data_IF_727112040592
#
_entry.id   IF_727112040592
#
_cell.length_a   1.000
_cell.length_b   1.000
_cell.length_c   1.000
_cell.angle_alpha   90.00
_cell.angle_beta   90.00
_cell.angle_gamma   90.00
#
_symmetry.space_group_name_H-M   'P 1'
#
loop_
_entity.id
_entity.type
_entity.pdbx_description
1 polymer ?
#
# COMPACT_ATOMS: atom_id res chain seq x y z
N UNK A 1 -4.60 4.60 -32.47
CA UNK A 1 -4.03 5.55 -31.75
C UNK A 1 -2.81 6.40 -32.12
N UNK A 2 -2.62 7.74 -32.14
CA UNK A 2 -1.93 8.32 -32.61
C UNK A 2 -1.13 9.21 -31.19
N UNK A 3 0.16 8.76 -31.06
CA UNK A 3 0.57 9.62 -30.28
C UNK A 3 1.65 10.17 -30.49
N UNK A 4 1.43 12.24 -30.47
CA UNK A 4 2.82 12.56 -30.68
C UNK A 4 4.01 12.80 -29.78
N UNK A 5 5.13 11.80 -30.31
CA UNK A 5 5.95 11.58 -29.55
C UNK A 5 7.17 12.99 -29.09
N UNK A 6 6.88 13.52 -30.52
CA UNK A 6 8.03 15.09 -30.63
C UNK A 6 8.01 15.89 -31.17
N UNK A 7 9.20 16.79 -31.55
CA UNK A 7 9.20 16.91 -33.33
C UNK A 7 10.93 16.70 -33.34
N UNK A 8 11.22 16.80 -34.76
CA UNK A 8 12.59 16.49 -35.06
C UNK A 8 13.80 17.55 -34.94
N UNK A 9 15.10 16.93 -34.19
CA UNK A 9 15.71 18.23 -34.05
C UNK A 9 15.76 18.84 -34.93
N UNK A 10 16.05 18.27 -36.67
CA UNK A 10 16.60 19.07 -37.42
C UNK A 10 15.42 19.59 -38.43
N UNK A 11 14.47 19.70 -37.36
CA UNK A 11 12.99 20.40 -38.35
C UNK A 11 12.66 21.81 -36.93
N UNK A 12 13.85 22.46 -36.23
CA UNK A 12 13.19 22.88 -34.82
C UNK A 12 12.98 24.73 -35.32
N UNK A 13 13.23 25.17 -36.26
CA UNK A 13 13.73 26.40 -36.78
C UNK A 13 12.62 26.67 -37.93
N UNK A 14 11.89 25.47 -38.71
CA UNK A 14 11.10 26.30 -39.66
C UNK A 14 10.01 26.35 -39.14
N UNK A 15 9.36 26.33 -37.84
CA UNK A 15 8.37 26.71 -37.21
C UNK A 15 8.51 27.86 -36.12
N UNK A 16 8.16 29.42 -36.36
CA UNK A 16 7.78 29.85 -35.62
C UNK A 16 7.11 29.85 -34.36
N UNK A 17 5.95 29.53 -34.45
CA UNK A 17 4.86 28.86 -33.39
C UNK A 17 5.19 27.63 -32.67
N UNK A 18 6.00 27.49 -31.77
CA UNK A 18 6.37 26.87 -30.90
C UNK A 18 6.32 26.93 -29.62
N UNK A 19 5.56 26.01 -28.95
CA UNK A 19 5.25 26.48 -27.25
C UNK A 19 6.50 26.17 -26.45
N UNK A 20 6.76 26.75 -25.52
CA UNK A 20 7.88 26.42 -24.71
C UNK A 20 8.27 24.71 -24.26
N UNK A 21 7.43 24.16 -24.30
CA UNK A 21 7.31 22.51 -23.93
C UNK A 21 7.42 21.81 -25.07
N UNK A 22 7.14 21.99 -26.57
CA UNK A 22 7.78 21.16 -27.23
C UNK A 22 9.28 20.13 -27.55
N UNK A 23 8.91 19.41 -26.96
CA UNK A 23 9.84 18.04 -26.88
C UNK A 23 10.58 18.03 -28.08
N UNK A 24 11.98 18.46 -28.10
CA UNK A 24 12.64 17.49 -29.57
C UNK A 24 12.72 15.97 -29.27
N UNK A 25 12.59 15.46 -30.34
CA UNK A 25 13.42 14.31 -30.39
C UNK A 25 14.21 13.58 -31.69
N UNK A 26 15.39 13.23 -31.34
CA UNK A 26 15.93 12.15 -32.83
C UNK A 26 14.60 11.30 -34.05
N UNK A 27 15.30 11.47 -34.88
CA UNK A 27 14.60 11.18 -36.21
C UNK A 27 14.81 8.95 -35.35
N UNK A 28 13.43 8.67 -35.42
CA UNK A 28 13.40 6.97 -34.83
C UNK A 28 14.69 6.42 -36.23
N UNK A 29 15.32 5.23 -36.05
CA UNK A 29 15.85 4.70 -36.82
C UNK A 29 14.99 3.24 -36.84
N UNK A 30 15.56 2.70 -38.48
CA UNK A 30 15.17 1.33 -38.96
C UNK A 30 14.13 2.11 -39.51
N UNK A 31 12.99 0.39 -39.85
CA UNK A 31 11.79 0.34 -40.41
C UNK A 31 10.58 1.43 -39.29
N UNK A 32 9.70 2.17 -40.41
CA UNK A 32 8.64 2.66 -40.14
C UNK A 32 7.65 2.15 -39.52
N UNK A 33 7.52 1.00 -40.00
CA UNK A 33 6.69 0.03 -39.70
C UNK A 33 7.44 -1.08 -38.37
N UNK A 34 7.09 -1.13 -37.23
CA UNK A 34 7.59 -2.33 -36.64
C UNK A 34 6.39 -2.67 -35.68
N UNK A 35 6.14 -4.49 -35.75
CA UNK A 35 5.57 -5.50 -35.15
C UNK A 35 6.15 -5.37 -33.70
N UNK A 36 4.83 -4.89 -32.66
CA UNK A 36 6.18 -4.88 -31.23
C UNK A 36 4.46 -5.76 -30.52
N UNK A 37 5.21 -6.80 -30.05
CA UNK A 37 4.69 -7.58 -29.05
C UNK A 37 4.79 -7.32 -27.88
N UNK A 38 2.98 -6.37 -27.41
CA UNK A 38 3.35 -6.32 -25.83
C UNK A 38 1.83 -7.29 -24.82
N UNK A 39 2.77 -7.48 -23.72
CA UNK A 39 1.94 -8.44 -22.50
C UNK A 39 1.53 -7.38 -22.17
N UNK A 40 -0.23 -7.60 -21.88
CA UNK A 40 -0.54 -6.53 -20.61
C UNK A 40 -1.21 -7.92 -19.97
N UNK A 41 -1.10 -7.11 -18.48
CA UNK A 41 -1.81 -8.26 -17.29
C UNK A 41 -2.79 -7.12 -17.25
N UNK A 42 -4.16 -7.92 -16.92
CA UNK A 42 -5.31 -7.09 -16.28
C UNK A 42 -5.92 -8.01 -15.53
N UNK A 43 -6.55 -7.29 -14.28
CA UNK A 43 -7.17 -8.08 -13.08
C UNK A 43 -8.59 -8.84 -13.61
N UNK A 44 -9.23 -9.87 -13.18
CA UNK A 44 -10.62 -10.46 -13.23
C UNK A 44 -11.72 -9.53 -13.25
N UNK A 45 -11.50 -8.67 -12.18
CA UNK A 45 -11.95 -7.38 -11.64
C UNK A 45 -12.61 -6.48 -12.92
N UNK A 46 -11.42 -5.94 -13.53
CA UNK A 46 -11.19 -5.05 -14.31
C UNK A 46 -11.98 -5.59 -15.48
N UNK A 47 -12.10 -6.81 -16.15
CA UNK A 47 -12.76 -7.63 -17.07
C UNK A 47 -14.13 -7.57 -16.44
N UNK A 48 -14.58 -7.60 -15.28
CA UNK A 48 -15.95 -7.84 -14.88
C UNK A 48 -16.30 -6.33 -15.38
N UNK A 49 -15.54 -5.50 -14.40
CA UNK A 49 -15.84 -4.05 -14.94
C UNK A 49 -16.80 -3.60 -16.46
N UNK A 50 -15.71 -4.09 -16.97
CA UNK A 50 -15.79 -3.71 -18.37
C UNK A 50 -16.97 -4.08 -19.26
N UNK A 51 -17.06 -5.59 -18.45
CA UNK A 51 -18.12 -6.01 -19.15
C UNK A 51 -19.71 -5.50 -19.11
N UNK A 52 -19.50 -5.20 -17.88
CA UNK A 52 -20.93 -5.09 -16.87
C UNK A 52 -21.54 -3.69 -17.21
N UNK A 53 -21.01 -2.37 -17.99
CA UNK A 53 -21.65 -1.42 -18.14
C UNK A 53 -20.84 -1.03 -19.42
N UNK A 54 -22.01 -0.13 -20.80
CA UNK A 54 -21.50 0.40 -21.81
C UNK A 54 -20.53 1.23 -21.61
N UNK A 55 -19.93 1.88 -21.02
CA UNK A 55 -18.65 2.95 -20.46
C UNK A 55 -18.08 2.70 -19.27
N UNK A 56 -17.81 0.64 -19.23
CA UNK A 56 -17.01 0.28 -17.80
C UNK A 56 -16.17 0.42 -17.87
N UNK A 57 -15.00 0.69 -19.06
CA UNK A 57 -13.34 1.53 -18.91
C UNK A 57 -13.43 2.87 -18.24
N UNK A 58 -14.21 3.58 -18.29
CA UNK A 58 -14.85 5.01 -17.18
C UNK A 58 -14.76 4.30 -15.81
N UNK A 59 -15.82 3.34 -15.75
CA UNK A 59 -15.58 2.73 -14.05
C UNK A 59 -14.71 2.93 -13.24
N UNK A 60 -14.27 2.22 -13.71
CA UNK A 60 -12.81 1.67 -13.38
C UNK A 60 -11.58 2.85 -12.52
N UNK A 61 -11.96 4.19 -13.14
CA UNK A 61 -11.27 5.65 -12.67
C UNK A 61 -11.93 6.13 -11.68
N UNK A 62 -13.24 5.93 -12.18
CA UNK A 62 -14.29 7.32 -10.67
C UNK A 62 -14.81 6.30 -9.94
N UNK A 63 -14.17 5.05 -9.48
CA UNK A 63 -14.77 3.94 -8.41
C UNK A 63 -16.36 3.89 -8.57
N UNK A 64 -17.21 4.40 -9.63
CA UNK A 64 -18.44 3.90 -9.82
C UNK A 64 -18.91 2.75 -10.60
N UNK A 65 -18.32 1.55 -9.91
CA UNK A 65 -18.12 0.46 -10.83
C UNK A 65 -19.32 -0.65 -10.16
N UNK A 66 -20.40 -0.08 -9.23
CA UNK A 66 -21.57 -0.35 -8.52
C UNK A 66 -21.25 -2.11 -8.51
N UNK A 67 -22.09 -2.81 -7.90
CA UNK A 67 -22.30 -4.27 -7.54
C UNK A 67 -22.08 -5.09 -8.96
N UNK A 68 -21.44 -6.34 -9.72
CA UNK A 68 -21.47 -6.44 -10.00
C UNK A 68 -21.93 -8.07 -10.34
N UNK A 69 -23.35 -8.06 -10.86
CA UNK A 69 -24.23 -9.21 -11.02
C UNK A 69 -23.25 -10.45 -11.38
N UNK A 70 -23.47 -11.53 -10.45
CA UNK A 70 -22.65 -13.02 -10.73
C UNK A 70 -22.79 -13.88 -11.87
N UNK A 71 -24.04 -13.41 -12.86
CA UNK A 71 -24.31 -13.68 -14.33
C UNK A 71 -22.97 -13.49 -14.65
N UNK A 72 -22.42 -12.14 -14.67
CA UNK A 72 -21.35 -11.41 -15.53
C UNK A 72 -19.91 -12.28 -14.78
N UNK A 73 -20.11 -12.60 -13.74
CA UNK A 73 -18.73 -12.92 -13.36
C UNK A 73 -18.58 -14.33 -13.89
N UNK A 74 -19.57 -15.47 -13.65
CA UNK A 74 -19.51 -16.31 -14.52
C UNK A 74 -19.39 -16.68 -15.87
N UNK A 75 -19.85 -15.90 -16.83
CA UNK A 75 -19.88 -15.56 -17.98
C UNK A 75 -18.30 -15.31 -18.29
N UNK A 76 -17.36 -14.06 -17.37
CA UNK A 76 -16.31 -14.07 -17.64
C UNK A 76 -15.27 -14.98 -17.65
N UNK A 77 -15.16 -15.55 -16.62
CA UNK A 77 -13.85 -17.07 -15.82
C UNK A 77 -14.53 -18.33 -16.67
N UNK A 78 -16.14 -18.61 -17.62
CA UNK A 78 -16.03 -19.23 -18.56
C UNK A 78 -15.44 -19.20 -19.57
N UNK A 79 -15.34 -17.79 -19.96
CA UNK A 79 -13.89 -17.00 -20.97
C UNK A 79 -12.66 -17.10 -21.10
N UNK A 80 -11.87 -16.97 -19.57
CA UNK A 80 -10.87 -16.83 -18.99
C UNK A 80 -10.59 -18.28 -18.96
N UNK A 81 -11.32 -19.59 -18.67
CA UNK A 81 -11.05 -20.92 -18.57
C UNK A 81 -10.69 -21.39 -20.28
N UNK A 82 -11.41 -20.91 -21.55
CA UNK A 82 -11.47 -21.35 -22.35
C UNK A 82 -10.47 -20.83 -23.23
N UNK A 83 -9.95 -19.15 -22.77
CA UNK A 83 -8.87 -18.57 -23.38
C UNK A 83 -7.24 -19.20 -22.97
N UNK A 84 -7.27 -19.55 -21.62
CA UNK A 84 -6.31 -20.16 -21.53
C UNK A 84 -6.60 -21.76 -21.75
N UNK A 85 -7.26 -22.75 -21.91
CA UNK A 85 -7.52 -24.04 -22.81
C UNK A 85 -6.80 -23.72 -23.92
N UNK A 86 -7.26 -22.57 -24.76
CA UNK A 86 -6.82 -22.16 -26.32
C UNK A 86 -5.17 -21.77 -26.28
N UNK A 87 -4.56 -21.81 -24.90
CA UNK A 87 -3.17 -21.02 -24.91
C UNK A 87 -3.26 -19.59 -25.64
N UNK A 88 -4.57 -18.93 -25.39
CA UNK A 88 -4.57 -17.36 -26.01
C UNK A 88 -3.70 -16.35 -24.67
N UNK A 89 -4.36 -16.83 -23.20
CA UNK A 89 -4.28 -16.38 -22.32
C UNK A 89 -3.50 -16.96 -20.88
N UNK A 90 -2.88 -16.38 -20.56
CA UNK A 90 -2.08 -16.94 -18.82
C UNK A 90 -2.54 -16.28 -17.46
N UNK A 91 -2.75 -17.37 -16.95
CA UNK A 91 -3.70 -17.02 -15.47
C UNK A 91 -2.35 -17.04 -14.46
N UNK A 92 -2.20 -15.97 -14.08
CA UNK A 92 -1.42 -15.49 -13.14
C UNK A 92 -2.02 -15.20 -11.55
N UNK A 93 -1.89 -16.07 -10.50
CA UNK A 93 -2.44 -16.03 -8.61
C UNK A 93 -1.46 -14.82 -8.59
N UNK A 94 -2.50 -13.82 -8.28
CA UNK A 94 -2.13 -12.73 -7.35
C UNK A 94 -2.01 -12.88 -5.44
N UNK A 95 -1.58 -11.95 -4.95
CA UNK A 95 -1.85 -11.94 -3.25
C UNK A 95 -2.29 -11.02 -2.81
N UNK A 96 -3.34 -11.57 -2.18
CA UNK A 96 -4.55 -11.06 -1.48
C UNK A 96 -4.03 -10.55 -0.24
N UNK A 97 -3.69 -9.39 0.39
CA UNK A 97 -3.36 -8.97 1.75
C UNK A 97 -4.27 -8.48 2.40
N UNK A 98 -4.28 -9.16 3.78
CA UNK A 98 -5.34 -8.48 4.32
C UNK A 98 -4.90 -8.14 6.10
N UNK A 99 -4.52 -7.01 6.22
CA UNK A 99 -4.47 -6.37 7.41
C UNK A 99 -4.93 -6.44 8.20
N UNK A 100 -4.98 -6.22 9.64
CA UNK A 100 -5.82 -6.04 11.05
C UNK A 100 -7.22 -7.29 10.35
N UNK A 101 -6.77 -8.34 10.62
CA UNK A 101 -7.69 -9.43 10.00
C UNK A 101 -8.71 -9.62 11.06
N UNK A 102 -8.63 -9.33 12.48
CA UNK A 102 -9.40 -9.33 13.66
C UNK A 102 -10.90 -9.08 13.47
N UNK A 103 -10.63 -7.57 12.82
CA UNK A 103 -11.76 -6.77 12.24
C UNK A 103 -12.96 -7.09 11.60
N UNK A 104 -12.26 -8.56 11.03
CA UNK A 104 -13.14 -9.05 10.24
C UNK A 104 -14.56 -9.72 10.69
N UNK A 105 -15.88 -9.95 10.87
CA UNK A 105 -16.87 -10.76 11.34
C UNK A 105 -16.82 -12.37 10.78
N UNK A 106 -17.92 -12.92 11.11
CA UNK A 106 -17.70 -14.59 10.89
C UNK A 106 -18.12 -14.77 9.72
N UNK A 107 -19.15 -13.39 8.80
CA UNK A 107 -19.29 -14.06 7.54
C UNK A 107 -18.47 -13.47 6.67
N UNK A 108 -17.53 -12.48 7.07
CA UNK A 108 -16.29 -12.59 6.17
C UNK A 108 -15.37 -13.68 5.98
N UNK A 109 -15.10 -14.26 7.37
CA UNK A 109 -14.27 -15.75 7.22
C UNK A 109 -14.99 -16.54 5.99
N UNK A 110 -16.10 -16.76 6.65
CA UNK A 110 -17.12 -18.09 5.95
C UNK A 110 -16.69 -17.74 4.13
N UNK A 111 -16.95 -16.50 3.82
CA UNK A 111 -16.76 -16.11 2.63
C UNK A 111 -15.29 -16.53 2.07
N UNK A 112 -14.34 -15.87 2.77
CA UNK A 112 -12.96 -16.39 2.53
C UNK A 112 -12.47 -17.83 2.45
N UNK A 113 -13.19 -18.76 3.46
CA UNK A 113 -12.65 -19.84 3.02
C UNK A 113 -12.95 -20.45 1.80
N UNK A 114 -14.82 -20.08 1.60
CA UNK A 114 -14.73 -20.34 0.05
C UNK A 114 -14.34 -20.09 -0.69
N UNK A 115 -13.83 -18.91 -0.55
CA UNK A 115 -13.35 -18.32 -2.16
C UNK A 115 -11.83 -18.47 -1.84
N UNK A 116 -11.06 -19.28 -1.26
CA UNK A 116 -9.82 -20.06 -1.01
C UNK A 116 -9.55 -21.37 -1.72
N UNK A 117 -10.80 -21.53 -1.67
CA UNK A 117 -11.29 -23.21 -2.45
C UNK A 117 -11.09 -23.27 -4.07
N UNK A 118 -11.71 -22.02 -4.58
CA UNK A 118 -11.70 -21.38 -5.73
C UNK A 118 -10.24 -21.57 -6.83
N UNK A 119 -10.10 -22.62 -7.91
CA UNK A 119 -8.78 -23.09 -9.00
C UNK A 119 -8.25 -21.45 -9.02
N UNK A 120 -9.15 -20.12 -9.20
CA UNK A 120 -8.09 -18.86 -9.46
C UNK A 120 -8.25 -18.07 -7.81
N UNK A 121 -8.26 -18.89 -7.02
CA UNK A 121 -8.28 -18.04 -5.98
C UNK A 121 -6.90 -17.35 -5.95
N UNK A 122 -6.00 -16.22 -5.07
CA UNK A 122 -4.99 -15.38 -4.97
C UNK A 122 -4.28 -16.21 -3.80
N UNK A 123 -3.05 -15.99 -3.58
CA UNK A 123 -2.92 -16.02 -2.67
C UNK A 123 -3.11 -15.65 -1.57
N UNK A 124 -3.52 -16.13 -0.29
CA UNK A 124 -4.47 -15.20 0.95
C UNK A 124 -3.08 -15.09 1.88
N UNK A 125 -2.56 -13.47 2.15
CA UNK A 125 -1.59 -13.36 3.27
C UNK A 125 -2.53 -12.23 4.49
N UNK A 126 -2.47 -13.20 5.74
CA UNK A 126 -3.75 -11.99 6.64
C UNK A 126 -2.72 -11.94 7.81
N UNK A 127 -3.27 -10.28 8.28
CA UNK A 127 -2.02 -10.07 9.30
C UNK A 127 -2.66 -9.78 10.63
N UNK A 128 -2.20 -9.84 11.77
CA UNK A 128 -3.01 -9.82 12.95
C UNK A 128 -1.80 -8.94 14.52
N UNK A 129 -2.79 -8.23 14.84
CA UNK A 129 -1.49 -7.51 16.22
C UNK A 129 -2.04 -8.57 17.44
N UNK A 130 -3.73 -9.11 17.34
CA UNK A 130 -4.15 -9.48 18.05
C UNK A 130 -3.70 -11.19 18.57
N UNK A 131 -3.41 -11.34 19.91
CA UNK A 131 -2.97 -12.51 20.61
C UNK A 131 -4.14 -13.14 20.63
N UNK A 132 -5.59 -13.27 21.30
CA UNK A 132 -6.78 -13.78 21.83
C UNK A 132 -7.99 -12.51 21.64
N UNK A 133 -9.15 -12.73 20.87
CA UNK A 133 -9.92 -11.91 20.78
C UNK A 133 -11.27 -12.50 20.09
N UNK A 134 -12.54 -11.63 20.66
CA UNK A 134 -13.75 -12.31 19.82
C UNK A 134 -13.66 -12.13 18.38
N UNK A 135 -14.18 -13.60 17.77
CA UNK A 135 -14.59 -13.28 16.29
C UNK A 135 -15.47 -12.29 16.40
N UNK A 136 -15.59 -11.23 15.64
CA UNK A 136 -16.71 -10.18 15.61
C UNK A 136 -17.80 -11.15 14.71
N UNK A 137 -19.35 -10.43 15.42
CA UNK A 137 -20.54 -11.41 15.43
C UNK A 137 -20.78 -11.95 16.40
N UNK A 138 -19.53 -13.08 17.34
CA UNK A 138 -19.85 -13.92 18.05
C UNK A 138 -19.22 -13.68 19.46
N UNK A 139 -19.92 -14.91 20.60
CA UNK A 139 -19.56 -14.68 21.79
C UNK A 139 -18.46 -15.30 21.88
N UNK A 140 -17.51 -15.74 20.63
CA UNK A 140 -16.49 -17.05 20.74
C UNK A 140 -14.87 -16.33 20.83
N UNK A 141 -14.29 -16.72 21.65
CA UNK A 141 -13.26 -16.25 21.64
C UNK A 141 -12.15 -17.02 21.56
N UNK A 142 -11.06 -16.91 19.98
CA UNK A 142 -10.46 -17.26 19.76
C UNK A 142 -8.91 -17.27 19.18
N UNK A 143 -7.55 -17.90 19.13
CA UNK A 143 -6.32 -16.94 18.65
C UNK A 143 -6.15 -16.09 17.54
N UNK A 144 -6.17 -15.12 17.50
CA UNK A 144 -6.08 -13.94 16.96
C UNK A 144 -7.27 -13.57 16.17
N UNK A 145 -8.21 -13.55 16.69
CA UNK A 145 -10.04 -13.27 16.23
C UNK A 145 -10.03 -14.06 15.06
N UNK A 146 -9.60 -15.19 14.48
CA UNK A 146 -10.21 -15.55 13.47
C UNK A 146 -10.85 -17.25 13.85
N UNK A 147 -12.11 -17.52 12.90
CA UNK A 147 -11.97 -18.89 13.35
C UNK A 147 -11.17 -20.40 13.02
N UNK A 148 -11.27 -20.78 14.02
CA UNK A 148 -10.75 -21.94 13.84
C UNK A 148 -10.13 -23.33 12.93
N UNK A 149 -11.43 -23.16 12.22
CA UNK A 149 -11.32 -24.22 10.74
C UNK A 149 -10.31 -23.30 9.68
N UNK A 150 -10.52 -21.85 9.55
CA UNK A 150 -9.45 -21.20 8.81
C UNK A 150 -7.90 -21.00 9.41
N UNK A 151 -7.73 -21.43 11.05
CA UNK A 151 -6.28 -21.26 11.45
C UNK A 151 -5.80 -22.45 11.23
N UNK A 152 -6.11 -23.43 11.19
CA UNK A 152 -5.83 -24.94 10.84
C UNK A 152 -5.73 -25.16 9.58
N UNK A 153 -6.28 -24.70 8.47
CA UNK A 153 -5.30 -24.47 7.36
C UNK A 153 -4.71 -23.30 6.80
N UNK A 154 -4.10 -22.51 7.92
CA UNK A 154 -3.01 -21.78 8.04
C UNK A 154 -1.83 -21.40 8.50
N UNK A 155 -0.50 -21.19 7.44
CA UNK A 155 0.59 -21.55 7.84
C UNK A 155 0.67 -20.15 8.47
N UNK A 156 1.19 -20.24 10.39
CA UNK A 156 1.01 -19.09 11.11
C UNK A 156 2.78 -18.93 11.11
N UNK A 157 2.84 -17.72 10.82
CA UNK A 157 4.05 -16.92 10.38
C UNK A 157 4.35 -15.98 11.60
N UNK A 158 5.25 -16.45 12.42
CA UNK A 158 5.17 -15.49 13.82
C UNK A 158 6.37 -14.53 14.01
N UNK A 159 6.30 -12.96 13.71
CA UNK A 159 7.43 -12.05 14.02
C UNK A 159 7.64 -11.80 14.93
N UNK A 160 9.23 -11.55 15.39
CA UNK A 160 10.08 -10.99 16.53
C UNK A 160 10.25 -9.60 16.42
N UNK A 161 10.16 -8.66 17.67
CA UNK A 161 10.92 -7.73 18.37
C UNK A 161 12.20 -7.35 17.53
N UNK A 162 12.43 -6.35 16.89
CA UNK A 162 13.69 -5.82 16.59
C UNK A 162 14.55 -5.40 17.26
N UNK A 163 15.73 -5.82 17.36
CA UNK A 163 16.74 -5.77 18.01
C UNK A 163 17.31 -4.19 18.38
N UNK A 164 17.76 -3.42 19.34
CA UNK A 164 18.02 -1.83 18.97
C UNK A 164 19.00 -1.59 17.73
N UNK A 165 19.65 -2.76 17.53
CA UNK A 165 20.93 -2.56 15.65
C UNK A 165 19.59 -2.43 14.92
N UNK A 166 18.96 -3.29 15.00
CA UNK A 166 18.04 -3.33 13.55
C UNK A 166 16.98 -2.19 13.57
N UNK A 167 16.74 -1.75 14.90
CA UNK A 167 15.80 -0.33 14.75
C UNK A 167 16.91 0.57 13.97
N UNK A 168 17.76 0.66 14.74
CA UNK A 168 18.75 1.70 14.73
C UNK A 168 18.90 1.73 12.28
N UNK A 169 19.03 0.55 11.87
CA UNK A 169 19.49 0.16 10.57
C UNK A 169 18.19 0.55 9.62
N UNK A 170 16.86 0.13 10.49
CA UNK A 170 15.44 -0.03 9.56
C UNK A 170 15.16 2.35 9.39
N UNK A 171 15.63 2.74 11.03
CA UNK A 171 16.12 4.46 10.79
C UNK A 171 16.09 5.14 10.02
N UNK A 172 17.77 4.33 9.39
CA UNK A 172 18.93 4.78 8.57
C UNK A 172 18.31 4.52 7.45
N UNK A 173 17.69 3.36 6.90
CA UNK A 173 17.17 2.77 5.83
C UNK A 173 16.16 4.22 4.97
N UNK A 174 14.98 4.81 6.26
CA UNK A 174 13.83 5.40 6.23
C UNK A 174 14.59 6.91 6.29
N UNK A 175 15.66 7.23 6.95
CA UNK A 175 15.79 8.89 6.92
C UNK A 175 16.49 8.60 5.24
N UNK A 176 17.07 7.99 4.43
CA UNK A 176 17.74 7.74 3.52
C UNK A 176 16.70 7.88 2.28
N UNK A 177 15.41 7.12 2.29
CA UNK A 177 14.43 6.67 1.63
C UNK A 177 13.44 8.07 1.48
N UNK A 178 13.84 8.81 2.84
CA UNK A 178 13.20 10.37 2.19
C UNK A 178 13.94 11.43 2.47
N UNK A 179 15.13 11.23 1.82
CA UNK A 179 16.51 12.11 1.44
C UNK A 179 16.37 12.99 2.68
N UNK A 180 16.42 12.50 3.73
CA UNK A 180 16.63 13.69 5.11
C UNK A 180 18.40 13.16 5.57
N UNK A 181 18.92 14.24 5.70
CA UNK A 181 20.26 13.73 6.68
C UNK A 181 20.48 14.35 8.28
N UNK A 182 20.55 13.27 8.56
CA UNK A 182 21.10 13.40 10.02
C UNK A 182 21.82 12.88 10.82
N UNK A 183 22.45 13.71 11.74
CA UNK A 183 23.51 13.17 12.25
C UNK A 183 23.58 12.11 13.55
N UNK A 184 24.59 11.65 13.65
CA UNK A 184 24.48 10.19 14.34
C UNK A 184 23.92 10.24 15.50
N UNK A 185 23.88 11.43 16.64
CA UNK A 185 23.41 11.18 17.64
C UNK A 185 21.78 11.39 18.22
N UNK A 186 21.62 12.14 16.50
CA UNK A 186 19.97 11.67 16.42
C UNK A 186 19.68 10.90 16.20
N UNK A 187 20.14 9.28 15.35
CA UNK A 187 19.85 8.24 15.43
C UNK A 187 19.44 7.48 16.70
N UNK A 188 20.85 7.79 17.58
CA UNK A 188 21.02 7.25 18.45
C UNK A 188 19.87 7.65 19.39
N UNK A 189 19.14 8.52 19.36
CA UNK A 189 18.07 9.42 20.23
C UNK A 189 16.70 8.69 19.79
N UNK A 190 16.70 8.79 18.36
CA UNK A 190 15.60 7.92 17.81
C UNK A 190 15.51 6.94 18.09
N UNK A 191 16.35 5.34 18.30
CA UNK A 191 16.48 4.09 18.44
C UNK A 191 16.33 4.23 19.85
N UNK A 192 16.56 5.35 20.70
CA UNK A 192 16.03 4.65 22.20
C UNK A 192 14.31 5.11 22.34
N UNK A 193 14.43 6.21 21.57
CA UNK A 193 12.78 6.77 21.47
C UNK A 193 11.87 5.44 20.66
N UNK A 194 12.23 4.48 19.92
CA UNK A 194 11.67 3.87 19.37
C UNK A 194 11.52 2.66 20.17
N UNK A 195 12.83 2.03 20.75
CA UNK A 195 12.45 1.31 21.84
C UNK A 195 11.64 1.31 22.87
N UNK A 196 10.97 2.59 23.16
CA UNK A 196 10.50 2.99 24.70
C UNK A 196 8.63 3.51 24.38
N UNK A 197 8.50 3.44 22.84
CA UNK A 197 7.41 3.84 22.09
C UNK A 197 7.54 3.02 20.94
N UNK A 198 7.52 3.37 19.82
CA UNK A 198 7.05 2.66 18.77
C UNK A 198 7.85 3.29 17.16
N UNK A 199 8.38 2.07 16.37
CA UNK A 199 8.57 2.44 15.37
C UNK A 199 8.36 3.44 14.20
N UNK A 200 6.94 2.90 14.33
CA UNK A 200 6.19 4.23 13.53
C UNK A 200 6.44 5.31 14.35
N UNK A 201 6.67 5.78 14.83
CA UNK A 201 6.26 7.12 15.61
C UNK A 201 7.33 7.80 15.40
N UNK A 202 8.67 6.73 16.10
CA UNK A 202 10.32 7.21 15.71
C UNK A 202 10.38 8.21 13.86
N UNK A 203 9.42 7.13 13.04
CA UNK A 203 9.82 7.29 11.74
C UNK A 203 8.96 8.52 11.02
N UNK A 204 8.02 8.96 12.18
CA UNK A 204 7.30 10.00 11.74
C UNK A 204 7.95 11.11 12.48
N UNK A 205 8.44 11.10 13.54
CA UNK A 205 9.89 12.51 14.44
C UNK A 205 11.12 12.46 12.92
N UNK A 206 11.51 11.38 11.96
CA UNK A 206 12.27 11.88 10.72
C UNK A 206 11.83 13.14 10.37
N UNK A 207 10.35 12.85 9.28
CA UNK A 207 9.60 13.92 8.69
C UNK A 207 9.66 15.02 9.12
N UNK A 208 8.77 14.79 10.22
CA UNK A 208 8.61 15.92 11.17
C UNK A 208 9.99 16.62 12.05
N UNK A 209 10.88 16.32 12.03
CA UNK A 209 12.62 16.76 12.34
C UNK A 209 12.90 17.72 11.49
N UNK A 210 12.70 17.01 10.04
CA UNK A 210 13.21 17.85 8.82
C UNK A 210 12.48 18.85 8.42
N UNK A 211 11.44 19.19 8.61
CA UNK A 211 10.75 20.47 8.84
C UNK A 211 11.39 21.12 9.54
N UNK A 212 11.66 20.76 11.01
CA UNK A 212 11.70 21.56 12.11
C UNK A 212 13.30 22.20 11.23
N UNK A 213 14.31 21.31 11.08
CA UNK A 213 16.04 21.32 10.87
C UNK A 213 15.45 22.65 9.34
N UNK A 214 14.58 22.38 8.48
CA UNK A 214 14.77 23.37 7.45
C UNK A 214 14.04 24.60 7.69
N UNK A 215 13.16 24.91 8.98
CA UNK A 215 12.71 26.10 9.80
C UNK A 215 13.59 27.03 10.33
N UNK A 216 14.74 25.94 10.70
CA UNK A 216 16.06 26.34 11.74
C UNK A 216 17.27 26.83 10.17
N UNK A 217 17.36 26.16 9.07
CA UNK A 217 18.09 26.51 8.19
C UNK A 217 18.84 25.65 8.30
N UNK A 218 19.44 24.63 8.75
CA UNK A 218 20.46 23.83 9.25
C UNK A 218 20.43 22.83 8.13
N UNK A 219 21.93 21.94 8.45
CA UNK A 219 21.66 21.20 6.77
C UNK A 219 21.81 19.97 6.90
N UNK A 220 21.63 19.40 8.56
CA UNK A 220 21.11 18.12 9.11
C UNK A 220 20.38 17.99 10.39
N UNK A 221 19.93 17.52 10.06
CA UNK A 221 18.50 16.99 11.40
C UNK A 221 19.55 17.06 12.40
N UNK A 222 19.37 17.57 13.81
CA UNK A 222 20.63 17.17 14.83
C UNK A 222 19.17 17.04 16.11
N UNK A 223 19.74 16.34 17.09
CA UNK A 223 19.23 16.40 18.58
C UNK A 223 18.31 17.08 19.09
N UNK A 224 18.49 18.46 18.49
CA UNK A 224 17.48 19.48 19.17
C UNK A 224 16.28 19.39 18.27
N UNK A 225 16.23 19.14 17.05
CA UNK A 225 15.25 19.44 16.38
C UNK A 225 14.50 18.20 16.54
N UNK A 226 15.03 17.05 16.86
CA UNK A 226 13.87 15.62 18.08
C UNK A 226 13.48 16.18 18.80
N UNK A 227 14.05 16.84 19.81
CA UNK A 227 13.24 16.89 21.08
C UNK A 227 12.56 18.27 20.70
N UNK A 228 12.48 18.92 20.09
CA UNK A 228 11.28 20.02 19.42
C UNK A 228 10.14 19.14 19.25
N UNK A 229 10.20 18.66 18.14
CA UNK A 229 9.10 17.55 17.52
C UNK A 229 8.77 16.55 18.93
N UNK A 230 9.63 16.16 19.93
CA UNK A 230 8.68 15.02 20.87
C UNK A 230 7.86 16.24 21.73
N UNK A 231 8.55 16.93 21.75
CA UNK A 231 7.49 17.92 22.64
C UNK A 231 6.58 18.55 21.87
N UNK A 232 5.90 18.47 20.23
CA UNK A 232 5.17 18.68 20.23
C UNK A 232 4.10 17.94 19.19
N UNK A 233 4.94 16.69 19.34
CA UNK A 233 3.83 15.75 19.09
C UNK A 233 3.90 14.34 20.07
N UNK A 234 2.80 14.39 20.51
CA UNK A 234 2.92 13.30 21.89
C UNK A 234 2.70 11.45 21.19
N UNK A 235 2.72 10.79 21.34
CA UNK A 235 2.81 9.14 21.13
C UNK A 235 2.34 8.77 22.39
N UNK A 236 1.71 7.39 21.70
CA UNK A 236 0.33 6.93 22.69
C UNK A 236 0.22 6.80 23.33
N UNK A 237 1.55 6.25 24.59
CA UNK A 237 1.38 6.53 25.87
C UNK A 237 1.46 7.43 26.50
N UNK A 238 2.48 8.95 26.26
CA UNK A 238 2.11 10.46 26.67
C UNK A 238 0.66 10.32 26.53
N UNK A 239 -0.04 10.20 25.30
CA UNK A 239 -1.33 10.87 25.13
C UNK A 239 -1.94 10.09 26.17
N UNK A 240 -2.52 8.82 26.17
CA UNK A 240 -3.41 7.98 27.01
C UNK A 240 -3.10 8.74 28.45
N UNK A 241 -2.05 9.09 29.13
CA UNK A 241 -1.27 8.85 30.33
C UNK A 241 -2.25 10.70 30.32
N UNK A 242 -1.99 11.87 29.42
CA UNK A 242 -2.72 12.75 29.64
C UNK A 242 -3.96 12.92 29.62
N UNK A 243 -4.72 12.33 28.93
CA UNK A 243 -6.17 11.55 28.89
C UNK A 243 -6.65 11.40 30.28
N UNK A 244 -5.84 10.38 30.57
CA UNK A 244 -6.12 10.02 32.03
C UNK A 244 -6.30 11.07 32.84
N UNK A 245 -5.01 11.49 33.17
CA UNK A 245 -5.20 12.71 33.85
C UNK A 245 -5.80 13.89 33.94
N UNK A 246 -6.28 14.40 32.51
CA UNK A 246 -7.20 15.63 32.53
C UNK A 246 -8.78 15.01 32.42
N UNK A 247 -9.06 13.71 32.45
CA UNK A 247 -10.44 12.61 32.10
C UNK A 247 -11.44 13.29 32.96
N UNK A 248 -11.51 13.92 34.10
CA UNK A 248 -12.62 14.98 34.68
C UNK A 248 -13.13 16.07 33.39
N UNK A 249 -12.14 16.71 32.40
CA UNK A 249 -12.31 17.60 32.04
C UNK A 249 -12.34 17.15 29.94
N UNK A 250 -12.63 15.70 30.45
CA UNK A 250 -13.49 15.61 28.97
C UNK A 250 -14.57 14.84 29.09
N UNK A 251 -15.61 15.08 28.27
CA UNK A 251 -16.82 14.43 28.32
C UNK A 251 -16.42 13.00 27.87
N UNK A 252 -17.40 12.27 29.07
CA UNK A 252 -17.73 11.13 28.66
C UNK A 252 -18.99 10.82 28.43
N UNK A 253 -20.03 10.11 27.32
CA UNK A 253 -20.82 9.76 27.43
C UNK A 253 -21.09 8.49 28.58
#
# INVERSE_FOLDING_TARGET
RITKIGRSFSRTYDYDAVGPQTKSVRCPEGEIQKRKETIHTIALHEIDVINSRTQGFLALFSGDTGEIKNEVREQINKKVVEWREENKADVVPGVLFIDEVHMLDLECFSFLNRAIESDLSPILVIATNKGHEYIRGTQIKSPHGIPIDLLDRSLIIRTKPYSSKDIEDILRIRAQEESVEMEADAFGILTLLAGKTSLRYAMQLISTGNILRERRRGEKVSPVDLKRAYSLFMDHKRSEKFLNDYQKHFIND
#
